data_IF_791086820821
#
_entry.id   IF_791086820821
#
_cell.length_a   1.000
_cell.length_b   1.000
_cell.length_c   1.000
_cell.angle_alpha   90.00
_cell.angle_beta   90.00
_cell.angle_gamma   90.00
#
_symmetry.space_group_name_H-M   'P 1'
#
loop_
_entity.id
_entity.type
_entity.pdbx_description
1 polymer ?
#
# COMPACT_ATOMS: atom_id res chain seq x y z
N UNK A 1 28.50 26.54 6.00
CA UNK A 1 28.04 25.29 6.25
C UNK A 1 26.75 25.88 7.19
N UNK A 2 26.78 26.22 8.15
CA UNK A 2 25.59 27.01 9.02
C UNK A 2 25.00 28.04 8.12
N UNK A 3 25.85 28.80 7.31
CA UNK A 3 25.36 30.33 6.68
C UNK A 3 24.22 30.19 5.90
N UNK A 4 24.45 29.17 5.15
CA UNK A 4 23.69 28.40 3.77
C UNK A 4 22.67 27.43 4.40
N UNK A 5 22.77 27.01 5.98
CA UNK A 5 21.48 26.69 6.05
C UNK A 5 20.47 27.62 6.88
N UNK A 6 21.33 28.63 7.52
CA UNK A 6 20.36 29.89 7.69
C UNK A 6 19.61 30.41 6.30
N UNK A 7 20.24 31.24 5.02
CA UNK A 7 19.85 31.17 3.87
C UNK A 7 18.99 30.18 3.33
N UNK A 8 18.63 28.97 3.72
CA UNK A 8 17.71 28.39 2.94
C UNK A 8 16.40 27.89 4.23
N UNK A 9 16.84 28.35 5.31
CA UNK A 9 15.20 28.32 6.67
C UNK A 9 14.16 28.12 5.52
N UNK A 10 13.28 27.14 6.21
CA UNK A 10 12.07 27.05 5.37
C UNK A 10 11.85 26.13 4.26
N UNK A 11 13.24 25.77 3.53
CA UNK A 11 13.32 25.17 1.94
C UNK A 11 13.93 24.29 2.72
N UNK A 12 14.89 23.22 3.66
CA UNK A 12 15.36 22.63 4.13
C UNK A 12 15.34 22.47 5.63
N UNK A 13 14.84 21.63 6.29
CA UNK A 13 14.94 21.30 8.13
C UNK A 13 15.63 19.91 8.04
N UNK A 14 16.29 20.38 9.33
CA UNK A 14 17.03 19.67 10.23
C UNK A 14 16.95 17.96 10.60
N UNK A 15 16.59 17.00 10.56
CA UNK A 15 15.85 16.15 11.41
C UNK A 15 16.61 15.92 12.87
N UNK A 16 15.90 15.96 13.65
CA UNK A 16 15.73 15.58 14.77
C UNK A 16 16.30 14.16 14.89
N UNK A 17 17.27 13.86 15.84
CA UNK A 17 18.34 12.62 16.07
C UNK A 17 19.41 12.47 16.13
N UNK A 18 20.33 11.45 16.93
CA UNK A 18 21.38 11.88 17.35
C UNK A 18 22.32 11.64 15.85
N UNK A 19 23.05 12.21 16.29
CA UNK A 19 24.49 12.58 14.63
C UNK A 19 25.51 11.74 15.50
N UNK A 20 25.76 10.99 14.75
CA UNK A 20 27.29 10.12 14.80
C UNK A 20 28.24 10.97 15.11
N UNK A 21 29.13 10.56 15.68
CA UNK A 21 30.20 11.40 15.75
C UNK A 21 31.15 11.27 14.95
N UNK A 22 31.53 12.83 14.61
CA UNK A 22 32.39 12.79 13.06
C UNK A 22 31.74 13.03 11.91
N UNK A 23 30.25 12.75 11.86
CA UNK A 23 28.81 13.38 10.85
C UNK A 23 28.38 14.40 10.89
N UNK A 24 28.10 14.68 9.99
CA UNK A 24 27.12 16.60 10.00
C UNK A 24 25.84 16.03 10.61
N UNK A 25 24.93 17.16 10.84
CA UNK A 25 23.75 16.85 10.89
C UNK A 25 22.77 16.56 9.62
N UNK A 26 22.07 16.01 9.34
CA UNK A 26 21.29 15.60 7.93
C UNK A 26 19.81 16.70 8.01
N UNK A 27 20.03 17.25 6.77
CA UNK A 27 18.98 17.74 5.99
C UNK A 27 18.39 17.23 5.11
N UNK A 28 16.93 17.57 5.11
CA UNK A 28 16.32 17.36 3.66
C UNK A 28 15.33 18.88 3.53
N UNK A 29 14.53 18.52 2.42
CA UNK A 29 13.50 19.32 1.66
C UNK A 29 12.48 19.53 2.55
N UNK A 30 11.71 20.85 2.52
CA UNK A 30 10.28 20.91 2.88
C UNK A 30 9.28 20.26 2.82
N UNK A 31 9.61 18.96 1.22
CA UNK A 31 8.20 18.78 0.78
C UNK A 31 8.52 17.70 1.56
N UNK A 32 10.11 17.06 1.83
CA UNK A 32 10.22 15.72 2.35
C UNK A 32 9.48 15.63 3.57
N UNK A 33 10.03 16.82 4.31
CA UNK A 33 10.25 16.77 5.61
C UNK A 33 8.56 17.13 6.36
N UNK A 34 7.72 17.57 5.65
CA UNK A 34 6.36 17.93 5.99
C UNK A 34 5.00 17.00 5.34
N UNK A 35 6.05 15.66 4.54
CA UNK A 35 5.03 14.31 4.06
C UNK A 35 5.48 13.83 5.10
N UNK A 36 4.01 12.78 5.00
CA UNK A 36 4.58 10.61 5.26
C UNK A 36 3.37 11.79 6.91
N UNK A 37 4.17 10.51 8.00
CA UNK A 37 3.05 10.79 9.05
C UNK A 37 3.53 12.03 10.09
N UNK A 38 3.17 13.42 9.69
CA UNK A 38 3.54 14.77 10.29
C UNK A 38 3.24 14.95 11.73
N UNK A 39 2.44 14.05 12.30
CA UNK A 39 1.79 13.95 14.13
C UNK A 39 3.69 13.29 14.48
N UNK A 40 3.53 11.87 14.64
CA UNK A 40 4.72 11.65 14.66
C UNK A 40 6.01 12.58 14.60
N UNK A 41 6.20 13.31 13.65
CA UNK A 41 7.43 14.13 13.24
C UNK A 41 7.06 15.34 14.18
N UNK A 42 6.03 15.82 14.25
CA UNK A 42 5.72 17.08 15.20
C UNK A 42 5.93 16.58 16.89
N UNK A 43 5.73 15.40 17.27
CA UNK A 43 6.45 15.35 18.54
C UNK A 43 7.76 14.31 18.55
N UNK A 44 8.42 14.45 17.73
CA UNK A 44 10.11 13.85 17.84
C UNK A 44 10.55 15.46 17.68
N UNK A 45 9.96 16.35 16.82
CA UNK A 45 10.91 18.04 16.83
C UNK A 45 9.89 18.77 18.28
N UNK A 46 9.03 18.70 18.80
CA UNK A 46 9.10 19.19 20.32
C UNK A 46 9.67 18.42 21.01
N UNK A 47 10.00 16.80 21.44
CA UNK A 47 10.96 16.72 22.19
C UNK A 47 12.37 17.27 22.20
N UNK A 48 13.11 17.66 20.69
CA UNK A 48 13.77 17.91 19.91
C UNK A 48 14.12 19.23 20.35
N UNK A 49 13.22 19.97 20.38
CA UNK A 49 13.29 21.44 20.70
C UNK A 49 13.42 21.87 22.13
N UNK A 50 12.79 20.76 23.31
CA UNK A 50 13.01 20.84 24.38
C UNK A 50 14.63 21.23 25.16
N UNK A 51 15.26 20.09 24.15
CA UNK A 51 16.77 20.23 24.31
C UNK A 51 17.40 21.01 23.30
N UNK A 52 17.26 21.28 22.04
CA UNK A 52 18.05 22.45 21.34
C UNK A 52 16.84 22.79 20.79
N UNK A 53 16.89 24.30 21.52
CA UNK A 53 15.82 25.71 20.30
C UNK A 53 16.03 25.58 19.07
N UNK A 54 16.95 25.09 18.52
CA UNK A 54 16.98 25.20 16.96
C UNK A 54 16.18 24.72 16.03
N UNK A 55 14.93 23.49 16.69
CA UNK A 55 14.29 22.86 16.29
C UNK A 55 13.00 23.14 16.60
N UNK A 56 12.75 24.77 17.06
CA UNK A 56 11.46 25.97 16.96
C UNK A 56 11.16 26.16 15.77
N UNK A 57 11.54 26.21 14.79
CA UNK A 57 11.53 26.39 13.41
C UNK A 57 9.95 24.81 12.81
N UNK A 58 11.15 23.62 13.47
CA UNK A 58 10.27 22.44 12.58
C UNK A 58 9.12 22.18 13.81
N UNK A 59 9.22 23.00 14.49
CA UNK A 59 7.56 22.44 15.65
C UNK A 59 6.94 23.48 14.96
N UNK A 60 7.01 24.40 14.23
CA UNK A 60 6.74 25.33 13.70
C UNK A 60 5.50 25.12 12.28
N UNK A 61 6.70 24.37 11.36
CA UNK A 61 6.32 23.98 10.51
C UNK A 61 5.14 22.89 10.40
N UNK A 62 5.64 21.79 11.16
CA UNK A 62 5.00 20.66 11.33
C UNK A 62 3.26 21.06 11.90
N UNK A 63 3.28 21.81 12.86
CA UNK A 63 2.20 22.70 13.46
C UNK A 63 1.05 23.01 12.37
N UNK A 64 1.95 23.91 11.28
CA UNK A 64 1.19 24.31 10.73
C UNK A 64 0.93 23.33 9.20
N UNK A 65 1.49 22.44 8.96
CA UNK A 65 1.57 21.48 8.19
C UNK A 65 0.67 19.97 8.87
N UNK A 66 -0.52 20.27 10.13
CA UNK A 66 -0.81 18.86 10.54
C UNK A 66 -2.31 19.09 9.68
N UNK A 67 -2.77 17.65 9.36
CA UNK A 67 -3.81 17.37 8.11
C UNK A 67 -4.93 18.01 9.58
N UNK A 68 -6.45 18.72 8.68
CA UNK A 68 -7.50 18.89 9.55
C UNK A 68 -7.70 17.64 10.19
N UNK A 69 -8.22 17.98 11.44
CA UNK A 69 -8.68 16.97 12.69
C UNK A 69 -10.64 16.84 12.04
N UNK A 70 -10.50 15.00 11.78
CA UNK A 70 -11.67 14.64 11.40
C UNK A 70 -12.58 14.37 12.41
N UNK A 71 -13.88 14.80 12.28
CA UNK A 71 -15.24 14.84 13.83
C UNK A 71 -15.39 13.50 13.52
N UNK A 72 -15.97 12.94 14.64
CA UNK A 72 -16.52 11.69 14.68
C UNK A 72 -17.76 11.47 13.36
N UNK A 73 -18.62 12.61 12.59
CA UNK A 73 -19.17 12.24 11.90
C UNK A 73 -18.76 12.44 10.48
N UNK A 74 -17.00 12.05 10.40
CA UNK A 74 -16.33 12.06 9.04
C UNK A 74 -15.55 10.87 9.34
N UNK A 75 -15.54 10.03 10.08
CA UNK A 75 -14.83 8.76 10.32
C UNK A 75 -15.72 7.37 10.35
N UNK A 76 -15.67 7.15 9.05
CA UNK A 76 -16.35 5.78 9.12
C UNK A 76 -15.72 4.29 10.07
N UNK A 77 -16.35 3.75 10.64
CA UNK A 77 -16.04 2.64 11.76
C UNK A 77 -16.48 0.95 11.40
N UNK A 78 -15.53 0.46 11.15
CA UNK A 78 -15.86 -1.00 10.38
C UNK A 78 -15.33 -2.15 11.81
N UNK A 79 -16.27 -3.02 11.96
CA UNK A 79 -15.80 -3.65 12.63
C UNK A 79 -14.56 -4.94 12.01
N UNK A 80 -13.40 -4.74 12.73
CA UNK A 80 -12.20 -5.73 12.77
C UNK A 80 -11.23 -4.63 12.06
N UNK A 81 -11.73 -3.19 12.66
CA UNK A 81 -10.67 -1.93 12.47
C UNK A 81 -9.59 -1.90 13.40
N UNK A 82 -8.63 -2.48 13.16
CA UNK A 82 -7.61 -2.83 13.66
C UNK A 82 -6.63 -1.86 15.05
N UNK A 83 -6.99 -0.53 14.59
CA UNK A 83 -6.96 0.77 15.81
C UNK A 83 -8.40 0.54 17.04
N UNK A 84 -9.24 -0.49 16.83
CA UNK A 84 -10.12 0.19 17.96
C UNK A 84 -9.48 -0.85 19.13
N UNK A 85 -9.86 -0.39 20.30
CA UNK A 85 -9.03 -1.50 21.29
C UNK A 85 -9.63 -2.37 21.36
N UNK A 86 -9.59 -3.49 21.76
CA UNK A 86 -10.37 -5.23 21.81
C UNK A 86 -11.33 -4.47 23.22
N UNK A 87 -11.08 -3.89 24.26
CA UNK A 87 -11.91 -3.62 24.94
C UNK A 87 -13.12 -2.55 24.56
N UNK A 88 -13.41 -2.07 23.88
CA UNK A 88 -14.52 -1.25 23.04
C UNK A 88 -15.28 -2.43 22.49
N UNK A 89 -14.35 -3.25 21.70
CA UNK A 89 -15.32 -4.88 21.40
C UNK A 89 -16.03 -5.41 22.24
N UNK A 90 -15.05 -5.67 23.00
CA UNK A 90 -15.86 -6.19 24.12
C UNK A 90 -17.16 -5.86 24.95
N UNK A 91 -16.52 -4.28 25.41
CA UNK A 91 -17.86 -3.83 26.40
C UNK A 91 -19.36 -3.42 25.06
N UNK A 92 -18.57 -3.54 23.49
CA UNK A 92 -20.29 -3.68 22.21
C UNK A 92 -20.75 -5.14 22.71
N UNK A 93 -20.17 -5.71 22.84
CA UNK A 93 -20.22 -7.52 22.57
C UNK A 93 -21.31 -7.89 23.87
N UNK A 94 -20.91 -6.95 24.91
CA UNK A 94 -21.78 -7.27 26.17
C UNK A 94 -23.05 -6.55 26.46
N UNK A 95 -22.94 -5.00 25.78
CA UNK A 95 -24.39 -4.45 25.94
C UNK A 95 -25.34 -5.02 24.64
N UNK A 96 -24.42 -5.22 23.67
CA UNK A 96 -25.83 -5.71 22.27
C UNK A 96 -26.27 -6.44 22.44
N UNK A 97 -25.40 -7.94 22.89
CA UNK A 97 -25.92 -9.23 23.42
C UNK A 97 -26.75 -9.33 24.66
N UNK A 98 -26.94 -8.11 25.55
CA UNK A 98 -26.94 -8.57 27.10
C UNK A 98 -26.24 -9.31 27.51
N UNK A 99 -24.82 -9.73 27.27
CA UNK A 99 -24.40 -10.68 28.14
C UNK A 99 -23.99 -10.53 29.82
N UNK A 100 -24.64 -11.53 30.58
CA UNK A 100 -25.20 -11.61 31.68
C UNK A 100 -24.10 -11.59 32.10
N UNK A 101 -23.82 -10.29 33.68
CA UNK A 101 -22.44 -10.23 34.50
C UNK A 101 -21.56 -11.59 35.04
N UNK A 102 -22.30 -12.28 35.34
CA UNK A 102 -22.03 -13.85 35.60
C UNK A 102 -21.25 -14.51 34.70
N UNK A 103 -21.08 -14.80 33.18
CA UNK A 103 -20.60 -15.44 32.01
C UNK A 103 -19.88 -14.16 31.42
N UNK A 104 -19.48 -12.82 31.74
CA UNK A 104 -18.42 -12.10 30.85
C UNK A 104 -17.18 -12.28 31.54
N UNK A 105 -16.19 -12.67 32.12
CA UNK A 105 -15.68 -13.56 32.47
C UNK A 105 -15.18 -15.08 31.80
N UNK A 106 -16.11 -15.42 31.18
CA UNK A 106 -15.99 -16.69 30.60
C UNK A 106 -16.10 -16.53 28.62
N UNK A 107 -16.50 -15.25 28.23
CA UNK A 107 -17.02 -14.62 27.01
C UNK A 107 -16.12 -13.68 27.07
N UNK A 108 -14.57 -13.54 26.64
CA UNK A 108 -13.65 -12.54 26.16
C UNK A 108 -13.35 -12.16 24.79
N UNK A 109 -12.98 -11.05 24.52
CA UNK A 109 -12.46 -10.50 22.92
C UNK A 109 -10.82 -10.68 23.34
N UNK A 110 -10.42 -11.39 22.38
CA UNK A 110 -8.95 -11.60 22.27
C UNK A 110 -8.43 -11.00 20.48
N UNK A 111 -7.24 -10.49 20.75
CA UNK A 111 -6.74 -10.26 19.01
C UNK A 111 -5.35 -10.72 19.62
N UNK A 112 -4.97 -11.27 18.58
CA UNK A 112 -3.78 -11.99 18.31
C UNK A 112 -3.10 -10.79 16.79
N UNK A 113 -2.14 -9.91 17.83
CA UNK A 113 -1.11 -8.71 16.43
C UNK A 113 -0.23 -9.49 15.39
N UNK A 114 0.04 -10.78 15.72
CA UNK A 114 0.74 -12.01 15.01
C UNK A 114 -0.25 -12.08 13.69
N UNK A 115 -0.66 -12.78 13.81
CA UNK A 115 -1.90 -13.26 12.96
C UNK A 115 -2.90 -12.30 12.38
N UNK A 116 -3.05 -10.99 12.63
CA UNK A 116 -4.54 -9.81 13.11
C UNK A 116 -4.95 -10.63 13.47
N UNK A 117 -6.01 -11.81 14.03
CA UNK A 117 -6.80 -12.69 14.04
C UNK A 117 -8.00 -12.27 15.45
N UNK A 118 -9.01 -12.17 15.67
CA UNK A 118 -9.84 -11.98 16.57
C UNK A 118 -10.58 -13.13 16.57
N UNK A 119 -10.30 -13.32 18.34
CA UNK A 119 -11.20 -14.27 18.75
C UNK A 119 -11.85 -14.51 19.84
N UNK A 120 -13.36 -14.97 19.99
CA UNK A 120 -13.75 -14.93 21.07
C UNK A 120 -14.52 -16.21 22.02
N UNK A 121 -13.57 -16.03 23.30
CA UNK A 121 -13.52 -17.22 23.72
C UNK A 121 -15.02 -17.70 24.34
N UNK A 122 -15.74 -18.79 24.65
CA UNK A 122 -16.79 -18.70 25.56
C UNK A 122 -17.93 -18.66 24.97
N UNK A 123 -17.96 -18.89 23.58
CA UNK A 123 -19.07 -18.55 22.64
C UNK A 123 -20.44 -18.97 23.09
N UNK A 124 -20.33 -20.12 23.29
CA UNK A 124 -21.46 -21.06 23.46
C UNK A 124 -21.85 -21.50 24.86
N UNK A 125 -20.90 -20.38 26.18
CA UNK A 125 -21.26 -20.64 27.48
C UNK A 125 -22.83 -20.16 27.39
N UNK A 126 -23.61 -19.20 26.81
CA UNK A 126 -24.83 -18.77 27.15
C UNK A 126 -25.94 -19.79 26.46
N UNK A 127 -27.28 -19.76 27.38
CA UNK A 127 -27.91 -20.67 26.90
C UNK A 127 -28.69 -20.63 25.55
N UNK A 128 -29.27 -21.16 25.24
CA UNK A 128 -29.60 -21.29 23.56
C UNK A 128 -31.19 -20.45 24.13
N UNK A 129 -31.55 -20.09 25.81
CA UNK A 129 -32.40 -19.43 25.80
C UNK A 129 -32.67 -18.12 25.57
N UNK A 130 -31.59 -17.67 25.52
CA UNK A 130 -31.17 -16.00 25.30
C UNK A 130 -31.26 -15.53 24.08
N UNK A 131 -32.39 -14.60 24.12
CA UNK A 131 -33.11 -14.33 22.75
C UNK A 131 -32.31 -13.21 21.96
N UNK A 132 -31.33 -12.22 22.94
CA UNK A 132 -30.42 -11.34 22.11
C UNK A 132 -29.41 -12.64 21.07
N UNK A 133 -28.64 -13.14 21.89
CA UNK A 133 -27.78 -14.41 20.97
C UNK A 133 -28.47 -15.32 20.01
N UNK A 134 -29.27 -15.51 20.32
CA UNK A 134 -29.54 -16.89 19.63
C UNK A 134 -30.94 -16.56 18.17
N UNK A 135 -32.05 -15.31 18.66
CA UNK A 135 -32.86 -14.70 17.58
C UNK A 135 -32.66 -13.29 17.10
N UNK A 136 -32.33 -12.24 18.04
CA UNK A 136 -32.01 -10.75 17.91
C UNK A 136 -30.67 -10.84 16.84
N UNK A 137 -29.73 -11.49 17.34
CA UNK A 137 -28.78 -11.17 16.61
C UNK A 137 -27.91 -12.06 16.15
N UNK A 138 -28.34 -13.26 16.55
CA UNK A 138 -27.86 -15.01 16.40
C UNK A 138 -28.91 -15.76 15.28
N UNK A 139 -28.54 -16.50 15.07
CA UNK A 139 -30.15 -17.52 14.87
C UNK A 139 -29.51 -19.08 15.68
N UNK A 140 -30.34 -20.01 14.69
CA UNK A 140 -30.67 -21.32 15.93
C UNK A 140 -29.04 -22.06 15.55
N UNK A 141 -28.38 -21.51 14.09
CA UNK A 141 -27.28 -22.27 13.37
C UNK A 141 -26.37 -21.41 13.76
N UNK A 142 -26.04 -20.00 14.23
CA UNK A 142 -24.67 -19.23 14.27
C UNK A 142 -25.30 -18.10 15.29
N UNK A 143 -25.07 -18.56 16.95
CA UNK A 143 -24.93 -17.78 17.66
C UNK A 143 -24.47 -16.22 17.63
N UNK A 144 -24.58 -14.60 18.10
CA UNK A 144 -24.23 -13.41 17.96
C UNK A 144 -22.88 -13.64 18.14
N UNK A 145 -22.07 -14.37 19.40
CA UNK A 145 -20.82 -14.54 19.79
C UNK A 145 -19.75 -14.63 18.34
N UNK A 146 -20.43 -16.19 17.68
CA UNK A 146 -19.60 -16.76 16.70
C UNK A 146 -19.87 -15.79 15.53
N UNK A 147 -21.11 -15.20 15.08
CA UNK A 147 -21.26 -14.18 13.88
C UNK A 147 -20.35 -12.43 13.97
N UNK A 148 -20.41 -12.26 15.72
CA UNK A 148 -19.67 -10.63 15.73
C UNK A 148 -17.93 -11.57 15.35
N UNK A 149 -17.75 -12.70 16.13
CA UNK A 149 -16.50 -13.35 15.71
C UNK A 149 -15.80 -12.73 14.21
N UNK A 150 -16.74 -14.03 13.26
CA UNK A 150 -16.53 -13.60 11.95
C UNK A 150 -16.62 -12.75 11.54
N UNK A 151 -17.14 -11.71 11.68
CA UNK A 151 -17.36 -9.81 11.71
C UNK A 151 -16.17 -9.65 11.87
N UNK A 152 -15.69 -9.17 12.61
CA UNK A 152 -14.36 -8.93 13.41
C UNK A 152 -13.13 -9.57 12.42
N UNK A 153 -12.98 -10.67 11.73
CA UNK A 153 -12.33 -11.24 11.11
C UNK A 153 -12.53 -10.63 9.59
N UNK A 154 -13.34 -10.12 9.27
CA UNK A 154 -13.86 -9.47 7.53
C UNK A 154 -14.34 -10.66 7.08
N UNK A 155 -15.07 -11.97 7.63
CA UNK A 155 -15.43 -12.79 6.87
C UNK A 155 -16.93 -13.14 6.88
N UNK A 156 -17.47 -13.31 5.79
CA UNK A 156 -19.10 -13.73 5.33
C UNK A 156 -19.68 -14.79 6.23
N UNK A 157 -20.54 -14.75 7.25
CA UNK A 157 -21.05 -15.87 8.45
C UNK A 157 -21.94 -17.13 6.85
N UNK A 158 -21.32 -18.61 7.03
CA UNK A 158 -21.62 -19.55 6.06
C UNK A 158 -22.04 -20.31 7.00
N UNK A 159 -23.17 -20.90 6.28
CA UNK A 159 -23.91 -22.04 7.00
C UNK A 159 -23.84 -23.34 6.31
N UNK A 160 -23.48 -24.58 6.85
CA UNK A 160 -23.80 -25.90 6.10
C UNK A 160 -24.29 -26.53 6.81
N UNK A 161 -24.87 -27.60 6.02
CA UNK A 161 -25.54 -28.67 6.16
C UNK A 161 -24.24 -29.64 5.95
N UNK A 162 -24.48 -31.00 6.92
CA UNK A 162 -24.06 -32.34 6.39
C UNK A 162 -25.20 -32.99 5.95
N UNK A 163 -25.21 -33.32 4.28
CA UNK A 163 -25.65 -34.53 3.96
C UNK A 163 -24.87 -35.84 3.67
N UNK A 164 -25.43 -36.83 3.60
CA UNK A 164 -25.00 -38.57 3.28
C UNK A 164 -25.02 -38.45 1.90
N UNK A 165 -23.96 -38.76 0.68
CA UNK A 165 -24.23 -38.97 -0.18
C UNK A 165 -24.46 -40.97 -0.40
N UNK A 166 -25.48 -41.08 -1.72
CA UNK A 166 -25.43 -42.40 -2.10
C UNK A 166 -24.75 -43.66 -1.70
N UNK A 167 -23.46 -43.23 -1.32
CA UNK A 167 -22.38 -44.24 -1.06
C UNK A 167 -21.61 -44.28 0.21
N UNK A 168 -22.72 -43.57 1.16
CA UNK A 168 -22.26 -43.50 3.35
C UNK A 168 -21.67 -42.52 2.94
N UNK A 169 -21.24 -41.42 2.15
CA UNK A 169 -20.09 -40.28 2.68
C UNK A 169 -20.47 -39.11 2.62
N UNK A 170 -20.05 -38.39 4.05
CA UNK A 170 -20.62 -37.21 4.52
C UNK A 170 -20.30 -36.19 3.46
N UNK A 171 -21.03 -34.98 2.94
CA UNK A 171 -20.45 -33.89 2.16
C UNK A 171 -21.41 -32.69 2.66
N UNK A 172 -20.46 -31.84 2.94
CA UNK A 172 -21.24 -30.61 2.94
C UNK A 172 -21.39 -29.75 2.24
N UNK A 173 -22.80 -29.29 2.32
CA UNK A 173 -23.60 -28.52 1.43
C UNK A 173 -23.81 -27.27 1.79
N UNK A 174 -24.00 -26.22 1.51
CA UNK A 174 -23.91 -24.53 2.03
C UNK A 174 -25.50 -24.81 2.12
N UNK A 175 -26.20 -24.57 2.75
CA UNK A 175 -27.56 -23.91 3.35
C UNK A 175 -27.78 -22.46 3.28
N UNK A 176 -28.53 -22.50 2.08
CA UNK A 176 -28.89 -20.99 1.48
C UNK A 176 -29.83 -20.04 2.21
N UNK A 177 -30.56 -20.68 2.79
CA UNK A 177 -31.13 -20.00 3.48
C UNK A 177 -31.01 -19.85 4.95
N UNK A 178 -30.67 -20.53 5.87
CA UNK A 178 -29.61 -20.51 7.07
C UNK A 178 -28.87 -19.21 6.58
N UNK A 179 -27.73 -19.30 5.61
CA UNK A 179 -26.62 -18.19 5.49
C UNK A 179 -27.21 -16.92 5.42
N UNK A 180 -28.31 -16.87 4.83
CA UNK A 180 -29.25 -15.74 4.27
C UNK A 180 -29.67 -15.08 5.43
N UNK A 181 -30.34 -15.90 6.58
CA UNK A 181 -30.41 -15.47 7.92
C UNK A 181 -29.06 -14.93 8.39
N UNK A 182 -27.95 -15.86 8.35
CA UNK A 182 -27.17 -15.42 9.12
C UNK A 182 -26.31 -14.07 8.94
N UNK A 183 -26.28 -13.91 7.63
CA UNK A 183 -26.00 -12.34 6.82
C UNK A 183 -26.74 -11.04 7.11
N UNK A 184 -27.51 -11.63 7.54
CA UNK A 184 -29.19 -10.01 8.05
C UNK A 184 -28.48 -10.05 9.14
N UNK A 185 -28.25 -10.87 10.08
CA UNK A 185 -28.17 -10.97 11.88
C UNK A 185 -26.69 -10.31 11.59
N UNK A 186 -25.76 -10.82 10.82
CA UNK A 186 -24.26 -10.08 10.64
C UNK A 186 -24.46 -8.42 10.17
N UNK A 187 -25.22 -7.85 9.42
CA UNK A 187 -25.63 -6.83 8.83
C UNK A 187 -26.59 -5.94 10.24
N UNK A 188 -26.77 -6.66 10.84
CA UNK A 188 -27.98 -5.56 12.00
C UNK A 188 -26.60 -5.46 12.81
N UNK A 189 -25.87 -6.31 13.57
CA UNK A 189 -24.62 -6.34 13.85
C UNK A 189 -23.95 -5.04 13.86
N UNK A 190 -23.37 -5.05 12.31
CA UNK A 190 -22.31 -4.02 11.85
C UNK A 190 -23.32 -2.71 12.11
N UNK A 191 -24.66 -2.40 11.67
CA UNK A 191 -25.49 -1.72 12.67
C UNK A 191 -25.29 -1.14 13.48
N UNK A 192 -25.69 -2.13 14.23
CA UNK A 192 -25.76 -1.36 15.90
C UNK A 192 -24.52 -1.17 16.40
N UNK A 193 -22.96 -1.81 15.95
CA UNK A 193 -21.72 -1.30 15.78
C UNK A 193 -21.76 0.02 16.00
N UNK A 194 -22.66 0.58 14.52
CA UNK A 194 -22.23 1.45 13.83
C UNK A 194 -22.85 2.73 14.38
N UNK A 195 -23.97 2.52 14.88
CA UNK A 195 -24.60 3.44 16.08
C UNK A 195 -23.94 3.79 17.64
N UNK A 196 -23.33 2.57 18.13
CA UNK A 196 -23.00 2.63 19.74
C UNK A 196 -21.57 2.87 19.74
N UNK A 197 -20.93 2.60 18.62
CA UNK A 197 -19.53 3.21 18.83
C UNK A 197 -19.22 4.12 19.43
N UNK A 198 -20.28 4.99 18.35
CA UNK A 198 -20.45 7.00 18.94
C UNK A 198 -21.48 7.47 20.13
N UNK A 199 -22.23 6.34 20.58
CA UNK A 199 -23.04 7.09 21.17
C UNK A 199 -22.95 7.86 22.57
N UNK A 200 -21.76 6.71 23.23
CA UNK A 200 -21.14 7.23 24.71
C UNK A 200 -20.11 8.24 24.27
N UNK A 201 -20.24 10.39 24.95
CA UNK A 201 -19.28 11.15 24.59
C UNK A 201 -18.13 10.98 24.70
N UNK A 202 -17.64 9.83 25.94
CA UNK A 202 -16.68 9.96 26.32
C UNK A 202 -15.36 9.10 25.39
N UNK A 203 -16.08 7.93 25.39
CA UNK A 203 -15.80 7.26 23.94
C UNK A 203 -15.53 7.49 22.83
N UNK A 204 -16.30 8.49 22.08
CA UNK A 204 -16.51 9.22 20.72
C UNK A 204 -15.25 10.08 20.73
N UNK A 205 -15.42 11.06 21.75
CA UNK A 205 -13.87 12.02 21.94
C UNK A 205 -12.46 11.11 22.37
N UNK A 206 -12.73 9.94 22.70
CA UNK A 206 -11.16 8.97 22.69
C UNK A 206 -10.55 8.53 21.25
N UNK A 207 -11.99 7.97 20.86
CA UNK A 207 -11.44 7.44 19.69
C UNK A 207 -11.11 8.19 18.23
N UNK A 208 -12.56 9.36 18.62
CA UNK A 208 -12.04 10.72 17.19
C UNK A 208 -10.42 11.36 17.70
N UNK A 209 -10.05 11.72 18.77
CA UNK A 209 -8.72 11.74 18.74
C UNK A 209 -8.03 10.79 18.75
N UNK A 210 -7.60 9.18 19.09
CA UNK A 210 -7.18 8.06 18.52
C UNK A 210 -6.68 8.11 16.89
N UNK A 211 -7.98 7.79 16.22
CA UNK A 211 -8.10 8.05 15.00
C UNK A 211 -7.46 9.23 14.05
N UNK A 212 -7.42 10.32 14.92
CA UNK A 212 -6.61 11.29 14.37
C UNK A 212 -4.87 11.15 14.79
N UNK A 213 -4.47 10.91 15.32
CA UNK A 213 -3.37 11.03 15.86
C UNK A 213 -2.46 9.46 15.25
N UNK A 214 -3.27 8.23 15.25
CA UNK A 214 -3.08 7.14 14.73
C UNK A 214 -2.88 7.29 12.79
N UNK A 215 -4.40 7.60 12.38
CA UNK A 215 -4.66 7.00 11.07
C UNK A 215 -4.73 8.29 10.37
N UNK A 216 -5.00 10.23 10.57
CA UNK A 216 -5.32 11.27 10.43
C UNK A 216 -3.71 11.69 10.66
N UNK A 217 -2.56 10.93 10.23
CA UNK A 217 -1.40 11.46 9.94
C UNK A 217 -0.63 11.84 9.29
N UNK A 218 -1.20 11.39 7.89
CA UNK A 218 -0.16 11.15 6.60
C UNK A 218 -0.42 12.47 5.88
N UNK A 219 0.27 13.22 5.51
CA UNK A 219 0.27 13.87 4.99
C UNK A 219 0.77 13.59 3.43
N UNK A 220 0.35 13.71 2.19
CA UNK A 220 0.80 13.21 0.77
C UNK A 220 2.28 14.45 0.84
N UNK A 221 3.22 14.07 -0.37
CA UNK A 221 4.18 15.14 -0.56
C UNK A 221 4.00 15.72 -2.16
N UNK A 222 3.86 17.07 -1.41
CA UNK A 222 3.85 18.22 -2.31
C UNK A 222 4.90 18.03 -3.13
N UNK A 223 4.96 18.16 -4.35
CA UNK A 223 6.19 19.24 -5.32
C UNK A 223 6.11 19.78 -5.83
N UNK A 224 6.86 20.83 -5.77
CA UNK A 224 7.16 22.26 -6.44
C UNK A 224 7.95 22.12 -7.75
N UNK A 225 7.80 22.56 -8.51
CA UNK A 225 8.94 22.60 -9.96
C UNK A 225 8.89 23.97 -10.20
N UNK A 226 8.51 24.93 -9.54
CA UNK A 226 8.44 26.52 -10.12
C UNK A 226 9.63 27.06 -10.64
N UNK A 227 10.46 26.77 -9.69
CA UNK A 227 12.36 26.77 -9.62
C UNK A 227 12.86 26.02 -10.83
N UNK A 228 12.57 25.05 -11.18
CA UNK A 228 13.13 24.25 -11.93
C UNK A 228 13.18 25.23 -13.82
N UNK A 229 14.35 25.33 -14.35
CA UNK A 229 14.85 25.96 -15.25
C UNK A 229 14.97 25.21 -16.49
N UNK A 230 14.41 25.29 -17.18
CA UNK A 230 13.76 23.95 -18.40
C UNK A 230 14.90 24.27 -19.42
N UNK A 231 16.21 23.53 -19.75
CA UNK A 231 17.06 24.07 -21.04
C UNK A 231 17.12 23.66 -22.19
N UNK A 232 16.62 24.39 -23.52
CA UNK A 232 16.35 23.27 -24.53
C UNK A 232 14.94 23.25 -24.51
N UNK A 233 14.17 23.70 -23.96
CA UNK A 233 12.70 23.26 -24.26
C UNK A 233 12.64 24.10 -25.33
N UNK A 234 11.77 24.04 -26.21
CA UNK A 234 10.77 25.41 -27.50
C UNK A 234 10.72 26.22 -27.27
N UNK A 235 10.84 27.47 -27.29
CA UNK A 235 10.51 28.52 -26.52
C UNK A 235 9.07 28.79 -26.87
N UNK A 236 8.36 28.66 -28.37
CA UNK A 236 6.81 28.53 -28.45
C UNK A 236 6.02 27.81 -26.98
N UNK A 237 6.96 26.90 -25.71
CA UNK A 237 5.77 26.16 -25.25
C UNK A 237 6.08 26.44 -24.18
N UNK A 238 5.48 27.08 -23.06
CA UNK A 238 5.37 26.79 -21.76
C UNK A 238 4.72 25.82 -20.84
N UNK A 239 5.45 24.96 -19.97
CA UNK A 239 4.97 24.27 -19.06
C UNK A 239 4.28 24.76 -18.14
N UNK A 240 2.97 24.77 -18.06
CA UNK A 240 2.19 24.53 -17.02
C UNK A 240 2.41 23.93 -15.50
N UNK A 241 1.69 24.77 -14.40
CA UNK A 241 2.15 24.74 -13.01
C UNK A 241 2.22 22.77 -12.37
N UNK A 242 0.92 22.41 -13.13
CA UNK A 242 1.10 21.07 -12.47
C UNK A 242 2.30 19.97 -13.54
N UNK A 243 2.78 20.55 -14.48
CA UNK A 243 3.75 19.64 -15.42
C UNK A 243 5.16 19.87 -14.74
N UNK A 244 5.44 20.98 -14.43
CA UNK A 244 6.40 21.49 -13.32
C UNK A 244 6.60 20.40 -12.28
N UNK A 245 5.24 20.91 -11.44
CA UNK A 245 5.31 19.58 -10.10
C UNK A 245 5.30 18.28 -10.75
N UNK A 246 4.98 17.91 -11.25
CA UNK A 246 5.27 16.32 -11.93
C UNK A 246 6.39 16.13 -12.43
N UNK A 247 6.71 16.97 -13.14
CA UNK A 247 8.55 16.96 -13.53
C UNK A 247 9.33 17.12 -11.92
N UNK A 248 9.62 17.49 -11.44
CA UNK A 248 9.98 17.73 -9.86
C UNK A 248 9.68 16.32 -9.15
N UNK A 249 8.04 15.72 -9.03
CA UNK A 249 8.09 14.81 -8.68
C UNK A 249 8.54 13.43 -8.90
N UNK A 250 9.15 13.66 -10.45
CA UNK A 250 9.96 12.30 -11.53
C UNK A 250 11.26 12.68 -10.83
N UNK A 251 11.85 13.75 -10.48
CA UNK A 251 13.34 14.12 -10.36
C UNK A 251 13.45 13.58 -8.51
N UNK A 252 12.86 13.91 -8.05
CA UNK A 252 12.98 14.07 -6.53
C UNK A 252 12.34 12.97 -5.84
N UNK A 253 11.28 11.72 -6.35
CA UNK A 253 10.64 10.79 -5.85
C UNK A 253 11.14 9.27 -6.30
N UNK A 254 11.50 9.37 -7.18
CA UNK A 254 12.25 8.25 -8.01
C UNK A 254 10.61 7.88 -8.65
N UNK A 255 10.19 6.85 -7.97
CA UNK A 255 9.33 5.53 -8.55
C UNK A 255 7.89 6.58 -8.89
N UNK A 256 7.78 7.30 -9.45
CA UNK A 256 6.50 8.26 -9.86
C UNK A 256 5.49 7.65 -10.64
N UNK A 257 4.41 7.49 -10.32
CA UNK A 257 2.29 7.45 -10.86
C UNK A 257 2.61 8.60 -11.15
N UNK A 258 2.28 9.44 -12.71
CA UNK A 258 1.23 10.23 -13.48
C UNK A 258 0.26 9.98 -13.82
N UNK A 259 -1.10 9.80 -12.72
CA UNK A 259 -2.20 9.84 -13.26
C UNK A 259 -3.00 10.61 -13.28
N UNK A 260 -2.07 11.35 -14.40
CA UNK A 260 -3.51 12.93 -14.85
C UNK A 260 -4.33 12.41 -15.82
N UNK A 261 -5.37 12.97 -16.28
CA UNK A 261 -6.35 12.80 -17.39
C UNK A 261 -5.87 13.08 -18.35
N UNK A 262 -6.82 12.29 -19.86
CA UNK A 262 -5.80 12.23 -20.84
C UNK A 262 -6.25 13.64 -21.41
N UNK A 263 -4.87 13.99 -22.55
CA UNK A 263 -4.56 15.51 -22.52
C UNK A 263 -4.11 16.62 -21.53
N UNK A 264 -3.82 15.96 -20.22
CA UNK A 264 -2.97 17.19 -19.40
C UNK A 264 -1.60 16.87 -19.63
N UNK A 265 -1.12 16.17 -20.67
CA UNK A 265 0.60 16.56 -21.22
C UNK A 265 1.54 15.63 -21.09
N UNK A 266 0.78 14.38 -20.05
CA UNK A 266 2.01 13.61 -19.66
C UNK A 266 3.08 13.09 -20.54
N UNK A 267 3.15 13.07 -22.21
CA UNK A 267 3.95 12.88 -22.35
C UNK A 267 5.40 14.51 -22.24
N UNK A 268 4.87 15.38 -22.36
CA UNK A 268 5.68 16.30 -21.82
C UNK A 268 6.47 16.12 -20.56
N UNK A 269 5.71 16.25 -19.53
CA UNK A 269 6.16 15.89 -18.11
C UNK A 269 7.20 14.61 -18.40
N UNK A 270 7.05 13.45 -19.14
CA UNK A 270 7.91 12.67 -18.95
C UNK A 270 9.28 12.97 -20.08
N UNK A 271 9.24 13.79 -20.84
CA UNK A 271 10.21 14.15 -21.69
C UNK A 271 10.58 15.22 -20.70
N UNK A 272 10.10 16.26 -20.36
CA UNK A 272 10.88 17.02 -19.58
C UNK A 272 11.78 16.55 -18.74
N UNK A 273 11.04 15.54 -17.84
CA UNK A 273 11.31 14.84 -16.64
C UNK A 273 13.16 13.95 -16.79
N UNK A 274 12.95 13.34 -18.32
CA UNK A 274 13.77 12.84 -18.98
C UNK A 274 15.06 13.40 -18.97
N UNK A 275 15.02 14.75 -19.73
CA UNK A 275 16.01 15.72 -20.28
C UNK A 275 16.75 16.49 -18.89
N UNK A 276 15.60 16.81 -17.93
CA UNK A 276 16.40 17.68 -16.80
C UNK A 276 17.03 16.95 -15.50
N UNK A 277 16.64 14.95 -15.74
CA UNK A 277 17.54 14.25 -15.32
C UNK A 277 18.86 14.19 -15.80
N UNK A 278 18.70 14.16 -17.18
CA UNK A 278 20.16 13.94 -17.86
C UNK A 278 21.06 15.20 -17.75
N UNK A 279 20.34 16.43 -17.55
CA UNK A 279 21.05 18.07 -17.39
C UNK A 279 21.87 18.10 -16.38
N UNK A 280 20.85 17.43 -15.02
CA UNK A 280 21.29 16.97 -13.55
C UNK A 280 21.96 16.08 -13.49
N UNK A 281 22.40 14.86 -14.57
CA UNK A 281 23.25 14.46 -14.35
C UNK A 281 22.79 12.88 -13.46
N UNK A 282 21.45 12.55 -13.25
CA UNK A 282 21.07 11.86 -12.44
C UNK A 282 20.52 10.61 -13.43
N UNK A 283 20.76 10.86 -14.93
CA UNK A 283 20.74 9.90 -15.33
C UNK A 283 21.88 9.72 -16.63
N UNK A 284 21.85 8.68 -17.69
CA UNK A 284 22.81 8.97 -19.03
C UNK A 284 22.21 8.93 -20.07
N UNK A 285 21.78 8.17 -20.20
CA UNK A 285 20.17 7.57 -21.32
C UNK A 285 19.03 7.19 -20.98
N UNK A 286 17.77 8.19 -20.84
CA UNK A 286 16.14 7.87 -20.99
C UNK A 286 15.91 6.74 -21.80
N UNK A 287 14.72 5.54 -21.47
CA UNK A 287 14.47 4.26 -22.02
C UNK A 287 13.00 5.12 -21.72
N UNK A 288 12.31 4.85 -22.76
CA UNK A 288 10.80 5.09 -22.89
C UNK A 288 10.23 3.66 -23.53
N UNK A 289 9.24 3.08 -23.12
CA UNK A 289 8.50 1.96 -23.27
C UNK A 289 7.18 2.26 -23.42
N UNK A 290 6.41 2.00 -24.77
CA UNK A 290 5.40 2.71 -25.04
C UNK A 290 4.84 1.60 -26.13
N UNK A 291 3.23 2.33 -26.02
CA UNK A 291 2.71 0.94 -27.15
C UNK A 291 2.45 0.81 -28.59
N UNK A 292 3.29 -0.25 -29.03
CA UNK A 292 4.15 -0.14 -30.45
C UNK A 292 3.17 1.01 -31.74
N UNK A 293 1.88 1.24 -31.77
CA UNK A 293 1.79 2.13 -32.52
C UNK A 293 1.83 3.83 -31.93
N UNK A 294 2.18 3.63 -31.08
CA UNK A 294 2.33 5.77 -30.80
C UNK A 294 3.87 5.76 -30.45
N UNK A 295 5.19 4.53 -31.19
CA UNK A 295 6.42 5.27 -30.88
C UNK A 295 6.53 6.48 -31.24
N UNK A 296 6.40 6.41 -32.88
CA UNK A 296 6.33 7.62 -34.32
C UNK A 296 5.82 9.05 -33.40
N UNK A 297 4.10 9.00 -33.02
CA UNK A 297 3.67 10.17 -32.54
C UNK A 297 4.58 10.33 -30.73
N UNK A 298 5.11 9.55 -29.77
CA UNK A 298 5.52 9.93 -28.75
C UNK A 298 7.44 10.87 -29.38
N UNK A 299 7.64 10.15 -30.55
CA UNK A 299 8.93 10.51 -31.14
C UNK A 299 8.97 11.72 -31.84
N UNK A 300 7.62 12.37 -32.24
CA UNK A 300 6.98 14.08 -33.00
C UNK A 300 7.06 14.69 -31.97
N UNK A 301 6.60 14.21 -30.16
CA UNK A 301 6.22 15.29 -28.97
C UNK A 301 7.42 15.10 -28.19
N UNK A 302 8.60 14.53 -28.26
CA UNK A 302 9.69 14.61 -28.07
C UNK A 302 10.01 15.77 -28.58
N UNK A 303 10.69 16.06 -29.71
CA UNK A 303 11.10 16.59 -30.71
C UNK A 303 10.32 18.09 -30.48
N UNK A 304 9.34 17.66 -30.47
CA UNK A 304 8.42 18.93 -30.87
C UNK A 304 8.81 19.88 -29.02
N UNK A 305 9.14 19.32 -27.96
CA UNK A 305 8.89 19.95 -27.11
C UNK A 305 10.74 20.07 -27.17
N UNK A 306 11.61 19.17 -27.46
CA UNK A 306 13.32 19.70 -27.43
C UNK A 306 13.33 18.96 -28.91
N UNK A 307 13.58 20.05 -29.69
CA UNK A 307 14.00 19.89 -30.82
C UNK A 307 14.92 20.13 -31.24
N UNK A 308 16.16 19.72 -30.94
CA UNK A 308 17.75 19.78 -30.54
C UNK A 308 18.18 18.43 -29.83
N UNK A 309 16.94 17.35 -29.26
CA UNK A 309 17.28 16.17 -28.90
C UNK A 309 17.73 15.18 -29.79
N UNK A 310 18.88 14.17 -29.50
CA UNK A 310 19.36 13.08 -30.06
C UNK A 310 18.48 12.22 -29.65
N UNK A 311 17.53 10.90 -30.37
CA UNK A 311 16.83 10.53 -30.09
C UNK A 311 17.17 9.31 -30.92
N UNK A 312 16.68 7.99 -30.36
CA UNK A 312 16.81 6.84 -30.81
C UNK A 312 15.59 6.08 -30.83
N UNK A 313 14.53 6.13 -31.89
CA UNK A 313 13.56 5.08 -32.37
C UNK A 313 13.65 4.13 -32.72
N UNK A 314 12.28 3.13 -31.81
CA UNK A 314 12.51 1.56 -32.73
C UNK A 314 11.42 1.49 -33.91
N UNK A 315 12.18 0.99 -34.33
CA UNK A 315 10.74 0.29 -35.98
C UNK A 315 11.02 -1.10 -35.28
N UNK A 316 9.77 -2.04 -36.08
CA UNK A 316 9.96 -2.92 -36.52
C UNK A 316 11.04 -4.23 -37.01
N UNK A 317 11.92 -3.66 -37.61
CA UNK A 317 12.97 -3.92 -38.30
C UNK A 317 14.09 -4.37 -37.39
N UNK A 318 14.48 -3.35 -36.38
CA UNK A 318 15.54 -3.33 -35.43
C UNK A 318 15.53 -4.79 -34.88
N UNK A 319 14.62 -5.45 -34.69
CA UNK A 319 13.80 -6.41 -33.90
C UNK A 319 13.72 -7.55 -34.16
N UNK A 320 14.22 -7.96 -35.64
CA UNK A 320 14.46 -9.08 -36.04
C UNK A 320 15.95 -9.56 -35.78
N UNK A 321 15.51 -11.31 -36.04
CA UNK A 321 16.27 -12.28 -35.22
C UNK A 321 17.73 -11.56 -35.60
N UNK A 322 18.34 -11.58 -36.87
CA UNK A 322 19.30 -10.93 -37.09
C UNK A 322 19.87 -9.90 -36.89
N UNK A 323 19.11 -8.56 -36.39
CA UNK A 323 19.41 -7.34 -35.93
C UNK A 323 19.24 -6.64 -34.59
N UNK A 324 18.54 -7.62 -33.89
CA UNK A 324 18.57 -7.77 -32.49
C UNK A 324 19.71 -7.23 -32.05
N UNK A 325 21.05 -7.90 -32.04
CA UNK A 325 22.22 -8.04 -31.30
C UNK A 325 22.79 -6.40 -31.37
N UNK A 326 22.50 -6.56 -32.93
CA UNK A 326 23.30 -4.84 -33.68
C UNK A 326 22.45 -4.08 -32.87
N UNK A 327 21.24 -3.68 -32.70
CA UNK A 327 20.55 -2.94 -32.12
C UNK A 327 20.53 -2.36 -30.61
N UNK A 328 20.56 -3.80 -29.61
CA UNK A 328 21.54 -3.41 -28.35
C UNK A 328 22.67 -2.59 -28.68
N UNK A 329 23.81 -3.15 -29.36
CA UNK A 329 24.78 -2.67 -29.16
C UNK A 329 24.90 -1.20 -29.81
N UNK A 330 24.05 -0.66 -30.29
CA UNK A 330 23.73 0.51 -30.80
C UNK A 330 23.54 1.34 -29.56
N UNK A 331 22.53 0.92 -28.70
CA UNK A 331 22.18 1.43 -27.70
C UNK A 331 22.70 1.71 -26.92
N UNK A 332 23.64 0.66 -26.40
CA UNK A 332 24.80 0.37 -25.28
C UNK A 332 25.88 1.57 -26.00
N UNK A 333 26.29 1.71 -26.76
CA UNK A 333 27.47 2.40 -27.44
C UNK A 333 27.37 3.94 -28.10
N UNK A 334 25.53 3.79 -28.30
CA UNK A 334 25.71 5.11 -29.03
C UNK A 334 24.95 6.48 -27.53
N UNK A 335 25.62 7.91 -28.03
CA UNK A 335 25.08 8.73 -27.32
C UNK A 335 23.79 9.70 -27.41
N UNK A 336 22.66 9.24 -26.79
CA UNK A 336 21.25 9.48 -27.07
C UNK A 336 20.78 9.82 -25.78
N UNK A 337 20.15 11.04 -25.80
CA UNK A 337 19.02 11.42 -24.77
C UNK A 337 17.90 10.66 -24.39
N UNK A 338 16.97 10.11 -25.56
CA UNK A 338 16.23 9.48 -24.97
C UNK A 338 16.55 8.05 -26.11
N UNK A 339 15.71 7.08 -25.91
CA UNK A 339 15.48 5.68 -26.25
C UNK A 339 13.97 5.67 -26.93
N UNK A 340 13.22 5.67 -27.88
CA UNK A 340 11.68 5.26 -27.42
C UNK A 340 11.51 4.08 -28.26
N UNK A 341 10.87 2.90 -27.33
CA UNK A 341 10.80 1.67 -27.47
C UNK A 341 9.36 1.06 -27.29
N UNK A 342 8.65 0.07 -28.63
CA UNK A 342 7.46 -0.36 -28.20
C UNK A 342 7.75 -1.56 -27.30
N UNK A 343 6.61 -1.87 -26.55
CA UNK A 343 6.35 -3.29 -25.40
C UNK A 343 6.95 -4.26 -26.20
N UNK A 344 6.39 -4.60 -27.71
CA UNK A 344 7.03 -5.83 -27.84
C UNK A 344 8.26 -6.03 -28.32
N UNK A 345 9.71 -4.89 -28.02
CA UNK A 345 10.55 -5.15 -28.27
C UNK A 345 11.12 -5.19 -27.06
N UNK A 346 10.80 -4.34 -26.21
CA UNK A 346 11.01 -4.60 -24.80
C UNK A 346 11.29 -5.62 -24.29
N UNK A 347 10.05 -6.30 -24.43
CA UNK A 347 10.38 -8.35 -24.07
C UNK A 347 11.19 -9.03 -25.04
N UNK A 348 11.90 -8.42 -25.64
CA UNK A 348 12.95 -9.39 -26.02
C UNK A 348 14.24 -8.75 -25.89
N UNK A 349 14.20 -7.70 -24.85
CA UNK A 349 16.19 -7.67 -24.17
C UNK A 349 16.16 -8.46 -23.08
N UNK A 350 17.20 -9.26 -23.25
CA UNK A 350 17.79 -10.25 -22.36
C UNK A 350 17.86 -9.66 -20.90
N UNK A 351 17.12 -9.98 -19.66
CA UNK A 351 17.84 -10.19 -18.29
C UNK A 351 19.09 -10.14 -18.06
N UNK A 352 20.28 -9.80 -17.51
CA UNK A 352 21.23 -9.78 -17.27
C UNK A 352 21.98 -11.03 -16.67
N UNK A 353 22.33 -12.09 -16.94
CA UNK A 353 22.93 -13.43 -16.06
C UNK A 353 23.34 -13.17 -14.80
N UNK A 354 23.54 -12.38 -14.37
CA UNK A 354 23.75 -12.00 -12.88
C UNK A 354 22.70 -11.41 -11.84
N UNK A 355 21.26 -10.61 -12.76
CA UNK A 355 19.78 -10.44 -12.63
C UNK A 355 19.02 -11.83 -12.46
N UNK A 356 19.29 -12.93 -13.06
CA UNK A 356 18.65 -13.99 -13.66
C UNK A 356 19.09 -14.78 -11.93
N UNK A 357 20.49 -15.33 -11.76
CA UNK A 357 21.03 -15.94 -11.01
C UNK A 357 20.61 -15.02 -9.28
N UNK A 358 20.28 -13.48 -9.27
CA UNK A 358 19.77 -13.09 -8.12
C UNK A 358 18.52 -13.65 -7.64
N UNK A 359 17.77 -13.40 -9.20
CA UNK A 359 15.90 -13.45 -9.09
C UNK A 359 16.02 -14.97 -8.53
N UNK A 360 16.86 -16.18 -8.80
CA UNK A 360 16.46 -17.31 -8.77
C UNK A 360 17.01 -17.87 -7.62
N UNK A 361 17.95 -17.05 -6.94
CA UNK A 361 18.26 -17.15 -5.23
C UNK A 361 17.03 -16.48 -4.14
N UNK A 362 16.63 -15.55 -4.74
CA UNK A 362 15.81 -14.97 -4.01
C UNK A 362 14.52 -15.81 -3.60
N UNK A 363 14.00 -16.56 -5.35
CA UNK A 363 13.15 -16.97 -5.23
C UNK A 363 13.25 -18.56 -4.32
N UNK A 364 14.42 -19.31 -4.43
CA UNK A 364 15.18 -19.97 -3.60
C UNK A 364 14.64 -20.30 -2.23
N UNK A 365 15.47 -18.62 -1.54
CA UNK A 365 15.13 -18.33 -0.27
C UNK A 365 14.18 -18.37 0.11
N UNK A 366 12.97 -17.56 -0.49
CA UNK A 366 11.63 -17.43 -0.21
C UNK A 366 10.91 -18.98 -0.03
N UNK A 367 10.99 -19.94 -0.91
CA UNK A 367 10.39 -21.17 -1.12
C UNK A 367 11.32 -22.16 0.61
N UNK A 368 12.50 -21.67 0.57
CA UNK A 368 13.15 -22.76 1.64
C UNK A 368 12.83 -21.93 3.10
N UNK A 369 12.71 -20.47 3.22
CA UNK A 369 12.31 -19.81 4.21
C UNK A 369 10.14 -19.96 4.54
N UNK A 370 9.76 -20.07 3.59
CA UNK A 370 8.60 -20.58 3.66
C UNK A 370 8.29 -22.45 4.00
N UNK A 371 9.39 -23.32 3.71
CA UNK A 371 9.62 -24.51 4.15
C UNK A 371 9.74 -24.28 5.54
N UNK A 372 10.95 -24.09 6.33
CA UNK A 372 11.15 -23.67 7.44
C UNK A 372 10.29 -23.25 8.32
N UNK A 373 9.53 -22.39 8.26
CA UNK A 373 8.80 -21.52 8.75
C UNK A 373 7.65 -22.73 9.30
N UNK A 374 6.59 -23.67 8.21
CA UNK A 374 5.92 -24.24 8.10
C UNK A 374 6.77 -25.73 8.98
N UNK A 375 7.93 -25.92 8.98
CA UNK A 375 8.25 -27.28 10.23
C UNK A 375 8.61 -26.17 11.55
N UNK A 376 9.01 -25.10 11.71
CA UNK A 376 9.05 -24.50 12.89
C UNK A 376 7.78 -24.11 13.72
N UNK A 377 6.58 -23.60 12.93
CA UNK A 377 5.42 -23.75 13.03
C UNK A 377 4.49 -25.28 13.84
N UNK A 378 5.29 -26.08 14.15
CA UNK A 378 5.09 -27.45 14.41
C UNK A 378 3.51 -27.91 14.14
N UNK A 379 3.40 -28.93 13.07
CA UNK A 379 2.39 -29.18 12.48
C UNK A 379 1.47 -30.18 13.69
N UNK A 380 0.50 -29.76 14.24
CA UNK A 380 -0.56 -30.08 15.14
C UNK A 380 -1.72 -30.39 13.83
N UNK A 381 -1.52 -29.97 12.33
CA UNK A 381 -2.56 -30.46 11.11
C UNK A 381 -2.30 -31.64 10.53
N UNK A 382 -3.52 -32.33 10.45
CA UNK A 382 -3.78 -33.69 10.03
C UNK A 382 -2.81 -33.85 8.99
N UNK A 383 -2.18 -35.08 8.45
CA UNK A 383 -1.08 -35.28 7.28
C UNK A 383 -1.44 -34.60 6.03
N UNK A 384 -2.66 -34.52 5.88
CA UNK A 384 -3.18 -34.18 4.40
C UNK A 384 -3.39 -32.57 4.53
N UNK A 385 -2.96 -32.05 5.29
CA UNK A 385 -3.24 -30.69 5.27
C UNK A 385 -1.65 -29.63 5.14
N UNK A 386 -0.76 -30.45 5.72
CA UNK A 386 0.86 -30.29 5.11
C UNK A 386 0.98 -30.97 3.59
N UNK A 387 0.68 -31.48 3.40
CA UNK A 387 0.59 -32.05 2.03
C UNK A 387 0.60 -31.11 0.99
N UNK A 388 -1.15 -30.30 1.56
CA UNK A 388 -1.41 -29.64 0.58
C UNK A 388 -0.94 -28.39 0.38
N UNK A 389 0.03 -27.77 1.63
CA UNK A 389 0.43 -26.46 2.13
C UNK A 389 1.25 -26.64 1.51
N UNK A 390 2.45 -27.79 1.52
CA UNK A 390 3.40 -28.52 0.72
C UNK A 390 3.23 -28.35 -0.76
N UNK A 391 2.23 -28.77 -1.11
CA UNK A 391 1.95 -28.73 -3.04
C UNK A 391 1.74 -27.48 -3.49
N UNK A 392 1.00 -26.81 -2.31
CA UNK A 392 0.62 -25.34 -2.75
C UNK A 392 2.08 -24.65 -3.32
N UNK A 393 2.99 -24.43 -1.88
CA UNK A 393 4.03 -23.70 -2.35
C UNK A 393 4.98 -24.44 -3.36
N UNK A 394 4.93 -25.61 -3.93
CA UNK A 394 5.50 -26.01 -4.68
C UNK A 394 4.79 -25.32 -6.26
N UNK A 395 4.08 -25.46 -5.92
CA UNK A 395 2.96 -24.68 -7.42
C UNK A 395 3.10 -23.24 -7.57
N UNK A 396 3.51 -22.57 -6.19
CA UNK A 396 3.59 -21.33 -6.58
C UNK A 396 4.93 -20.76 -7.20
N UNK A 397 5.90 -21.82 -6.26
CA UNK A 397 7.28 -21.76 -6.56
C UNK A 397 7.61 -22.07 -8.19
N UNK A 398 6.57 -23.05 -8.82
CA UNK A 398 6.52 -23.46 -10.00
C UNK A 398 6.37 -22.63 -11.11
N UNK A 399 4.79 -21.98 -10.95
CA UNK A 399 4.15 -20.85 -11.66
C UNK A 399 5.47 -19.61 -11.49
N UNK A 400 6.36 -19.08 -10.57
CA UNK A 400 7.03 -18.24 -10.79
C UNK A 400 8.44 -18.43 -11.70
N UNK A 401 9.03 -19.81 -11.62
CA UNK A 401 9.88 -20.34 -12.16
C UNK A 401 9.47 -20.12 -13.37
N UNK A 402 8.41 -20.45 -14.18
CA UNK A 402 8.07 -19.92 -15.54
C UNK A 402 8.15 -18.75 -16.06
N UNK A 403 9.18 -18.04 -17.33
CA UNK A 403 8.89 -16.75 -17.81
C UNK A 403 7.71 -16.58 -17.43
N UNK A 404 6.99 -15.13 -16.90
CA UNK A 404 6.28 -14.54 -17.47
C UNK A 404 6.12 -14.06 -18.87
N UNK A 405 6.60 -14.78 -19.40
CA UNK A 405 5.58 -14.85 -21.18
C UNK A 405 4.74 -15.79 -21.17
N UNK A 406 4.02 -14.82 -21.62
CA UNK A 406 2.95 -15.30 -22.46
C UNK A 406 1.43 -15.58 -21.13
N UNK A 407 0.76 -14.45 -21.19
CA UNK A 407 -0.61 -14.53 -20.17
C UNK A 407 -1.00 -13.02 -20.31
N UNK A 408 -1.46 -12.62 -21.60
CA UNK A 408 -1.94 -11.56 -21.72
C UNK A 408 -2.94 -12.06 -22.85
N UNK A 409 -3.53 -13.50 -23.44
CA UNK A 409 -4.73 -13.41 -24.14
C UNK A 409 -5.60 -12.87 -22.98
N UNK A 410 -6.17 -11.79 -23.75
CA UNK A 410 -7.41 -11.24 -23.41
C UNK A 410 -7.18 -9.74 -23.33
#
# INVERSE_FOLDING_TARGET
>A
GEELAAELRGVIFRLPGPVPEGERPQYVTADEYLSGNVRRKLRQAQRAAEQDPAFAVNVEALTAAQPKDLDASEIEVRLGATWIDKEYIQQFMYETFDTPFYLQRSIEVHYTPFTAEWQISGKNVVGQNNVAAYSTYGTGRANAYKILEDSLNLRDVRIYDTVEDADGKERRVLNAKETTLAAQKQQAIRDAFRDWIWRDPERRQALVRQYNEEMNATRPREYDGSHIVFGGINPAITLREHQKNAIAHVLYGGNTLLAHEVGAGKTFEMVGAAMEAKRLGLCQKSLFVVPNHLTEQWASEFLRLYPSANILVTTKKDFEKHNRKKFCARIATGDYDAIIMGHSQFEKIPISKERQERLLHEQIWEITEGIAEVEASGGNGSPSSSWNARKSLWRRGWKSCKPRAARTMW
#
